data_IF_594028166242
#
_entry.id   IF_594028166242
#
_cell.length_a   1.000
_cell.length_b   1.000
_cell.length_c   1.000
_cell.angle_alpha   90.00
_cell.angle_beta   90.00
_cell.angle_gamma   90.00
#
_symmetry.space_group_name_H-M   'P 1'
#
loop_
_entity.id
_entity.type
_entity.pdbx_description
1 polymer ?
#
# COMPACT_ATOMS: atom_id res chain seq x y z
N UNK A 1 11.44 -11.69 -23.03
CA UNK A 1 12.14 -10.48 -22.15
C UNK A 1 11.99 -9.15 -22.93
N UNK A 2 12.62 -9.33 -23.83
CA UNK A 2 13.12 -7.64 -24.56
C UNK A 2 12.32 -6.90 -24.54
N UNK A 3 10.79 -6.79 -24.71
CA UNK A 3 9.54 -6.35 -24.90
C UNK A 3 9.30 -5.58 -23.99
N UNK A 4 9.51 -6.33 -22.47
CA UNK A 4 9.23 -5.82 -21.58
C UNK A 4 9.78 -4.84 -20.61
N UNK A 5 11.10 -5.20 -20.90
CA UNK A 5 12.33 -4.35 -20.17
C UNK A 5 12.09 -2.59 -20.38
N UNK A 6 11.89 -2.96 -22.33
CA UNK A 6 11.62 -1.63 -22.98
C UNK A 6 10.42 -0.74 -21.67
N UNK A 7 9.03 -1.24 -22.05
CA UNK A 7 7.78 -0.50 -21.56
C UNK A 7 8.26 -0.41 -20.08
N UNK A 8 8.64 -1.02 -19.39
CA UNK A 8 9.32 0.00 -17.96
C UNK A 8 9.89 0.67 -17.67
N UNK A 9 11.20 1.08 -18.68
CA UNK A 9 12.16 2.03 -18.77
C UNK A 9 11.14 3.42 -19.58
N UNK A 10 10.29 2.83 -20.42
CA UNK A 10 9.52 4.38 -21.13
C UNK A 10 8.49 4.82 -19.95
N UNK A 11 7.96 3.81 -19.32
CA UNK A 11 7.29 3.78 -18.13
C UNK A 11 8.18 4.93 -16.86
N UNK A 12 9.16 4.34 -16.38
CA UNK A 12 9.89 4.23 -15.45
C UNK A 12 10.47 6.45 -16.04
N UNK A 13 10.45 6.68 -17.82
CA UNK A 13 10.88 7.94 -17.46
C UNK A 13 9.75 9.19 -17.61
N UNK A 14 8.77 8.36 -18.31
CA UNK A 14 7.77 9.12 -18.00
C UNK A 14 7.28 9.33 -16.93
N UNK A 15 7.60 8.36 -15.70
CA UNK A 15 7.12 9.25 -14.12
C UNK A 15 8.45 10.00 -14.11
N UNK A 16 9.46 9.79 -14.01
CA UNK A 16 10.55 10.88 -13.69
C UNK A 16 10.47 12.13 -14.57
N UNK A 17 9.71 11.97 -15.39
CA UNK A 17 9.40 13.48 -15.98
C UNK A 17 8.57 14.13 -15.78
N UNK A 18 7.28 13.71 -14.99
CA UNK A 18 5.96 13.57 -14.63
C UNK A 18 6.66 14.50 -13.08
N UNK A 19 7.50 13.73 -12.37
CA UNK A 19 8.00 14.61 -11.21
C UNK A 19 8.56 15.56 -11.49
N UNK A 20 9.50 16.02 -12.55
CA UNK A 20 10.06 17.03 -12.81
C UNK A 20 9.07 18.12 -12.52
N UNK A 21 8.61 17.83 -13.31
CA UNK A 21 6.94 19.15 -13.51
C UNK A 21 6.02 19.09 -12.43
N UNK A 22 6.41 18.68 -11.20
CA UNK A 22 4.61 18.26 -10.37
C UNK A 22 5.93 17.98 -9.08
N UNK A 23 5.87 18.67 -7.82
CA UNK A 23 6.52 18.46 -6.92
C UNK A 23 5.90 17.62 -6.00
N UNK A 24 4.10 17.83 -5.98
CA UNK A 24 3.52 17.07 -5.22
C UNK A 24 3.28 15.59 -5.96
N UNK A 25 3.41 15.20 -6.93
CA UNK A 25 3.63 14.17 -7.56
C UNK A 25 4.79 13.08 -6.87
N UNK A 26 5.91 13.83 -7.19
CA UNK A 26 7.03 13.58 -6.66
C UNK A 26 6.72 12.95 -5.06
N UNK A 27 6.27 13.60 -4.06
CA UNK A 27 6.11 13.41 -2.80
C UNK A 27 4.82 12.51 -2.65
N UNK A 28 3.84 12.59 -3.62
CA UNK A 28 2.76 10.96 -4.29
C UNK A 28 3.57 10.08 -4.24
N UNK A 29 4.58 9.77 -4.95
CA UNK A 29 5.39 8.47 -5.24
C UNK A 29 5.89 8.15 -4.26
N UNK A 30 6.76 9.20 -3.69
CA UNK A 30 7.33 8.94 -2.14
C UNK A 30 6.51 7.96 -0.94
N UNK A 31 5.39 8.76 -1.02
CA UNK A 31 4.72 7.83 0.15
C UNK A 31 4.05 6.41 -0.28
N UNK A 32 3.50 6.66 -1.51
CA UNK A 32 3.17 5.35 -2.35
C UNK A 32 4.63 4.01 -1.62
N UNK A 33 5.38 4.44 -2.03
CA UNK A 33 6.71 3.56 -2.29
C UNK A 33 6.81 3.36 -0.30
N UNK A 34 6.44 4.02 0.27
CA UNK A 34 7.04 4.13 1.97
C UNK A 34 5.89 3.43 2.40
N UNK A 35 4.11 3.38 1.81
CA UNK A 35 3.27 2.23 1.82
C UNK A 35 3.64 1.20 1.61
N UNK A 36 4.10 0.30 0.33
CA UNK A 36 5.10 -0.73 0.13
C UNK A 36 5.69 -1.27 1.07
N UNK A 37 6.34 -0.10 1.23
CA UNK A 37 7.84 -0.65 2.34
C UNK A 37 6.90 -1.49 3.71
N UNK A 38 6.15 -0.10 4.05
CA UNK A 38 5.70 -0.66 5.30
C UNK A 38 4.78 -2.29 5.81
N UNK A 39 4.35 -2.58 3.92
CA UNK A 39 3.67 -3.92 4.07
C UNK A 39 4.79 -4.89 4.05
N UNK A 40 5.96 -4.74 3.41
CA UNK A 40 7.13 -5.49 3.21
C UNK A 40 7.54 -5.86 4.59
N UNK A 41 7.89 -4.93 5.06
CA UNK A 41 8.11 -5.27 6.69
C UNK A 41 7.55 -6.21 7.48
N UNK A 42 6.42 -5.48 7.79
CA UNK A 42 5.58 -6.52 8.33
C UNK A 42 5.29 -8.07 8.07
N UNK A 43 5.46 -8.68 6.49
CA UNK A 43 5.30 -9.54 6.19
C UNK A 43 6.48 -10.34 6.19
N UNK A 44 7.97 -9.59 6.55
CA UNK A 44 9.14 -10.24 6.68
C UNK A 44 9.10 -10.30 8.07
N UNK A 45 8.44 -9.68 8.79
CA UNK A 45 8.24 -9.86 10.24
C UNK A 45 7.81 -11.49 10.28
N UNK A 46 6.92 -11.97 9.89
CA UNK A 46 6.34 -13.05 9.48
C UNK A 46 6.53 -14.14 8.96
N UNK A 47 7.65 -13.91 8.76
CA UNK A 47 8.61 -14.89 8.12
C UNK A 47 8.43 -15.00 6.84
N UNK A 48 8.26 -14.01 5.49
CA UNK A 48 7.34 -13.58 4.43
C UNK A 48 9.28 -14.11 3.70
N UNK A 49 9.01 -14.55 2.29
CA UNK A 49 10.48 -14.24 1.45
C UNK A 49 10.55 -13.01 0.34
N UNK A 50 11.11 -12.14 0.39
CA UNK A 50 10.94 -11.10 -0.64
C UNK A 50 11.49 -11.85 -1.96
N UNK A 51 11.19 -11.47 -2.88
CA UNK A 51 11.39 -12.34 -3.89
C UNK A 51 11.56 -11.11 -5.46
N UNK A 52 11.06 -10.34 -5.39
CA UNK A 52 10.65 -8.98 -6.69
C UNK A 52 10.00 -7.73 -5.81
N UNK A 53 10.45 -6.74 -7.14
CA UNK A 53 9.88 -5.38 -6.86
C UNK A 53 9.15 -5.58 -8.49
N UNK A 54 8.36 -5.50 -8.45
CA UNK A 54 6.91 -5.16 -9.77
C UNK A 54 6.91 -3.70 -9.95
N UNK A 55 7.46 -2.98 -10.81
CA UNK A 55 7.18 -1.70 -10.90
C UNK A 55 5.64 -0.89 -12.12
N UNK A 56 4.84 -0.64 -11.75
CA UNK A 56 3.44 -0.14 -12.47
C UNK A 56 3.74 1.19 -12.92
N UNK A 57 2.71 1.80 -13.67
CA UNK A 57 2.36 3.00 -14.10
C UNK A 57 1.64 3.45 -12.56
N UNK A 58 0.87 2.45 -11.81
CA UNK A 58 -0.06 2.85 -10.77
C UNK A 58 0.80 2.99 -9.81
N UNK A 59 2.21 2.49 -9.48
CA UNK A 59 2.77 2.34 -8.06
C UNK A 59 4.06 0.99 -8.14
N UNK A 60 4.64 1.10 -6.98
CA UNK A 60 5.39 0.08 -7.11
C UNK A 60 4.73 -1.42 -5.95
N UNK A 61 5.01 -2.55 -6.31
CA UNK A 61 4.50 -3.55 -5.29
C UNK A 61 5.68 -4.63 -5.27
N UNK A 62 5.71 -4.86 -3.79
CA UNK A 62 6.46 -5.68 -3.35
C UNK A 62 5.65 -7.04 -3.60
N UNK A 63 6.62 -8.28 -4.63
CA UNK A 63 6.30 -9.75 -4.32
C UNK A 63 6.88 -10.14 -3.62
N UNK A 64 5.76 -10.82 -2.69
CA UNK A 64 6.34 -12.05 -1.60
C UNK A 64 5.76 -13.03 -1.40
N UNK A 65 7.05 -14.31 -1.23
CA UNK A 65 6.15 -15.74 -0.91
C UNK A 65 5.60 -15.61 -0.06
N UNK A 66 5.04 -16.84 -0.17
CA UNK A 66 4.41 -17.40 1.55
C UNK A 66 3.21 -16.26 2.14
N UNK A 67 2.80 -15.21 1.82
CA UNK A 67 1.83 -14.92 1.91
C UNK A 67 0.48 -15.51 2.37
N UNK A 68 0.11 -16.61 1.69
CA UNK A 68 -1.29 -17.26 1.42
C UNK A 68 -1.21 -18.58 2.63
N UNK A 69 0.63 -18.94 2.98
CA UNK A 69 0.61 -19.41 4.44
C UNK A 69 0.41 -18.64 5.67
N UNK A 70 0.40 -17.36 5.86
CA UNK A 70 0.34 -16.54 6.92
C UNK A 70 -1.35 -17.36 7.22
N UNK A 71 -1.46 -16.97 9.04
CA UNK A 71 -2.66 -16.69 9.40
C UNK A 71 -3.64 -15.54 9.26
N UNK A 72 -5.07 -15.81 9.16
CA UNK A 72 -5.92 -14.85 8.19
C UNK A 72 -5.03 -13.17 9.36
N UNK A 73 -5.14 -13.20 10.72
CA UNK A 73 -4.89 -12.42 11.50
C UNK A 73 -3.39 -11.46 10.94
N UNK A 74 -2.59 -12.39 10.65
CA UNK A 74 -1.38 -11.99 10.17
C UNK A 74 -1.65 -11.40 8.62
N UNK A 75 -2.26 -11.76 7.77
CA UNK A 75 -2.41 -11.46 6.61
C UNK A 75 -2.73 -9.64 6.75
N UNK A 76 -4.56 -9.58 7.25
CA UNK A 76 -4.91 -8.25 7.98
C UNK A 76 -3.53 -7.26 8.28
N UNK A 77 -2.98 -7.86 9.26
CA UNK A 77 -1.92 -6.97 10.02
C UNK A 77 -0.68 -6.38 8.46
N UNK A 78 -0.33 -7.32 7.67
CA UNK A 78 0.21 -7.03 6.20
C UNK A 78 -0.59 -6.20 5.63
N UNK A 79 -1.65 -6.38 5.21
CA UNK A 79 -2.60 -5.56 4.37
C UNK A 79 -2.71 -3.96 5.03
N UNK A 80 -2.99 -4.33 6.27
CA UNK A 80 -3.17 -2.71 7.44
C UNK A 80 -1.73 -2.05 7.54
N UNK A 81 -1.00 -2.58 7.49
CA UNK A 81 0.61 -2.03 7.34
C UNK A 81 0.92 -0.48 6.89
N UNK A 82 0.92 -0.65 5.37
CA UNK A 82 0.59 0.55 4.83
C UNK A 82 -0.61 1.60 5.25
N UNK A 83 -1.55 1.29 5.25
CA UNK A 83 -2.64 2.39 5.69
C UNK A 83 -2.30 2.75 6.68
N UNK A 84 -1.82 1.86 8.13
CA UNK A 84 -1.68 2.52 9.32
C UNK A 84 -0.38 3.51 9.13
N UNK A 85 0.62 3.27 8.54
CA UNK A 85 1.65 4.25 7.95
C UNK A 85 1.54 5.29 7.36
N UNK A 86 0.51 5.73 6.77
CA UNK A 86 -0.13 6.29 6.43
C UNK A 86 -0.97 7.32 7.31
N UNK A 87 -1.76 6.74 7.96
CA UNK A 87 -2.71 7.93 8.69
C UNK A 87 -2.11 8.02 9.99
N UNK A 88 -1.12 7.21 10.29
CA UNK A 88 -0.02 8.05 11.35
C UNK A 88 0.73 9.20 10.45
N UNK A 89 1.53 9.07 9.30
CA UNK A 89 1.94 10.14 8.57
C UNK A 89 1.53 11.50 8.40
N UNK A 90 0.12 10.86 8.13
CA UNK A 90 -1.43 12.13 7.76
C UNK A 90 -1.17 13.18 8.94
N UNK A 91 -1.60 12.11 10.62
CA UNK A 91 -1.49 12.86 11.69
C UNK A 91 -0.47 13.97 12.52
N UNK A 92 1.31 12.81 11.95
CA UNK A 92 2.45 13.84 12.36
C UNK A 92 2.80 15.06 11.36
N UNK A 93 2.31 14.98 10.13
CA UNK A 93 2.51 16.07 9.36
C UNK A 93 1.62 17.13 9.05
N UNK A 94 0.18 16.87 10.11
CA UNK A 94 -1.00 18.00 10.32
C UNK A 94 -0.14 18.61 11.39
N UNK A 95 0.08 17.48 12.53
CA UNK A 95 0.43 18.41 13.96
C UNK A 95 1.89 19.39 13.68
N UNK A 96 2.86 18.99 12.48
CA UNK A 96 3.68 19.55 12.54
C UNK A 96 3.37 20.89 11.86
N UNK A 97 2.54 20.38 10.80
CA UNK A 97 2.32 22.15 10.03
C UNK A 97 1.44 23.42 10.61
N UNK A 98 0.88 22.77 12.30
CA UNK A 98 0.34 23.48 12.98
C UNK A 98 1.12 24.20 13.72
N UNK A 99 2.63 23.83 14.11
CA UNK A 99 3.52 24.67 14.35
C UNK A 99 4.33 25.53 13.79
N UNK A 100 4.56 24.77 12.29
CA UNK A 100 5.32 25.32 11.37
C UNK A 100 4.88 25.11 10.22
N UNK A 101 3.96 26.11 9.60
CA UNK A 101 2.79 26.12 8.20
C UNK A 101 3.83 26.02 6.93
N UNK A 102 4.78 25.18 6.79
CA UNK A 102 5.50 24.96 5.44
C UNK A 102 4.45 24.37 4.61
N UNK A 103 4.08 24.36 3.52
CA UNK A 103 3.43 23.85 2.44
C UNK A 103 3.37 22.35 2.33
N UNK A 104 4.85 22.03 1.81
CA UNK A 104 4.50 20.62 1.68
C UNK A 104 3.92 19.63 3.15
N UNK A 105 4.29 20.02 4.44
CA UNK A 105 3.86 19.70 5.55
C UNK A 105 2.54 19.08 5.45
N UNK A 106 1.40 20.36 5.09
CA UNK A 106 0.32 19.88 4.58
C UNK A 106 -0.12 19.13 3.45
N UNK A 107 0.47 19.11 2.47
CA UNK A 107 0.75 18.64 1.32
C UNK A 107 1.05 17.20 1.47
N UNK A 108 1.79 16.60 2.28
CA UNK A 108 2.02 15.28 2.54
C UNK A 108 0.82 14.92 3.54
N UNK A 109 0.17 15.59 4.66
CA UNK A 109 -0.57 15.10 5.32
C UNK A 109 -1.60 14.81 4.43
N UNK A 110 -2.21 15.82 3.51
CA UNK A 110 -3.51 15.30 2.50
C UNK A 110 -3.19 13.95 1.73
N UNK A 111 -2.04 13.89 1.31
CA UNK A 111 -1.61 12.88 0.04
C UNK A 111 -1.72 11.67 0.65
N UNK A 112 -1.10 11.74 2.77
CA UNK A 112 -1.19 10.35 3.06
C UNK A 112 -2.61 10.15 3.81
N UNK A 113 -3.28 11.07 4.06
CA UNK A 113 -4.84 10.38 4.62
C UNK A 113 -5.57 10.14 3.06
N UNK A 114 -5.71 10.82 1.65
CA UNK A 114 -6.02 10.19 0.97
C UNK A 114 -5.20 8.93 0.12
N UNK A 115 -4.25 8.53 0.64
CA UNK A 115 -3.90 6.96 0.14
C UNK A 115 -4.28 6.37 1.23
N UNK A 116 -4.58 6.52 2.29
CA UNK A 116 -5.28 5.89 3.82
C UNK A 116 -6.56 5.54 2.75
N UNK A 117 -7.06 6.25 2.70
CA UNK A 117 -8.76 6.35 2.49
C UNK A 117 -8.81 5.22 0.93
N UNK A 118 -7.76 5.47 -0.01
CA UNK A 118 -8.27 5.00 -1.49
C UNK A 118 -7.63 3.08 -0.85
N UNK A 119 -6.64 2.95 -0.41
CA UNK A 119 -6.71 1.62 -0.43
C UNK A 119 -7.30 0.76 0.86
N UNK A 120 -8.00 1.62 2.22
CA UNK A 120 -9.01 1.04 2.26
C UNK A 120 -10.43 0.39 1.52
N UNK A 121 -10.46 1.17 0.40
CA UNK A 121 -11.83 0.38 -0.41
C UNK A 121 -11.73 -0.59 -0.80
N UNK A 122 -12.88 -1.71 -0.90
CA UNK A 122 -12.85 -2.77 -0.93
C UNK A 122 -12.71 -2.86 -2.63
N UNK A 123 -11.90 -2.41 -3.22
CA UNK A 123 -11.62 -2.67 -4.25
C UNK A 123 -10.37 -3.31 -5.09
N UNK A 124 -10.74 -4.58 -6.00
CA UNK A 124 -9.25 -4.79 -6.73
C UNK A 124 -8.69 -4.09 -7.45
N UNK A 125 -7.38 -3.44 -7.28
CA UNK A 125 -6.06 -4.38 -6.36
C UNK A 125 -5.74 -3.87 -4.64
N UNK A 126 -6.88 -3.02 -4.38
CA UNK A 126 -6.40 -2.45 -3.33
C UNK A 126 -5.94 -3.37 -2.07
N UNK A 127 -6.07 -2.64 -0.74
CA UNK A 127 -5.68 -3.28 0.70
C UNK A 127 -6.44 -3.89 1.09
N UNK A 128 -7.44 -2.66 1.37
CA UNK A 128 -9.36 -3.20 1.49
C UNK A 128 -9.88 -3.86 1.15
N UNK A 129 -9.47 -4.82 -0.16
CA UNK A 129 -10.06 -5.65 -0.81
C UNK A 129 -9.44 -6.61 -0.42
N UNK A 130 -8.47 -7.13 0.12
CA UNK A 130 -7.79 -8.53 0.48
C UNK A 130 -8.09 -8.88 2.07
N UNK A 131 -8.59 -7.48 2.42
CA UNK A 131 -9.34 -7.66 4.07
C UNK A 131 -10.59 -8.02 4.04
N UNK A 132 -11.26 -7.18 3.16
CA UNK A 132 -12.74 -7.53 3.06
C UNK A 132 -12.76 -9.16 2.57
N UNK A 133 -11.96 -10.15 1.23
CA UNK A 133 -12.01 -11.08 1.18
C UNK A 133 -11.90 -11.99 2.44
N UNK A 134 -10.65 -11.85 3.02
CA UNK A 134 -10.42 -12.40 4.28
C UNK A 134 -11.35 -12.03 5.29
N UNK A 135 -12.24 -11.26 6.14
CA UNK A 135 -13.23 -11.05 6.84
C UNK A 135 -14.57 -12.04 6.38
N UNK A 136 -14.66 -11.77 4.36
CA UNK A 136 -16.06 -12.31 4.33
C UNK A 136 -15.28 -14.14 4.18
N UNK A 137 -14.58 -14.68 4.00
CA UNK A 137 -14.17 -15.85 4.16
C UNK A 137 -14.46 -16.68 5.41
N UNK A 138 -14.26 -16.14 6.39
CA UNK A 138 -14.57 -16.50 7.66
C UNK A 138 -15.66 -16.23 7.84
N UNK A 139 -16.75 -15.43 7.88
CA UNK A 139 -17.66 -15.47 7.65
C UNK A 139 -18.68 -16.35 7.28
N UNK A 140 -18.23 -16.69 6.11
CA UNK A 140 -19.17 -17.87 5.30
C UNK A 140 -18.87 -19.32 5.84
N UNK A 141 -17.30 -19.53 6.55
CA UNK A 141 -17.16 -20.83 6.49
C UNK A 141 -17.88 -20.44 7.86
N UNK A 142 -17.58 -19.67 8.57
CA UNK A 142 -19.10 -19.70 10.08
C UNK A 142 -19.90 -20.03 10.11
N UNK A 143 -20.93 -19.82 8.89
CA UNK A 143 -22.33 -19.91 8.69
C UNK A 143 -22.52 -20.95 8.33
N UNK A 144 -21.71 -21.99 7.54
CA UNK A 144 -21.11 -23.26 6.70
C UNK A 144 -21.19 -24.17 7.73
N UNK A 145 -20.39 -24.41 8.95
CA UNK A 145 -19.91 -25.06 9.94
C UNK A 145 -22.00 -24.99 10.79
N UNK A 146 -22.07 -23.88 10.95
CA UNK A 146 -23.44 -24.07 11.51
C UNK A 146 -24.61 -24.75 11.25
N UNK A 147 -24.49 -24.79 9.71
CA UNK A 147 -26.07 -25.40 8.95
C UNK A 147 -25.78 -26.88 8.93
N UNK A 148 -24.42 -27.52 9.33
CA UNK A 148 -23.68 -28.74 9.34
C UNK A 148 -24.23 -29.38 11.04
N UNK A 149 -24.37 -28.73 11.82
CA UNK A 149 -24.30 -29.19 13.14
C UNK A 149 -26.26 -28.98 13.58
#
# INVERSE_FOLDING_TARGET
>A
MKKDTKKIVAEIILILLACISNNELLFALLWVLLHEVAHMLIALKFGCKFHNLEVHIFGVKAELSDIDALKDNEKILVYLAGVILNIVAALLFYLLYRIYPWEFLIISARLNIGLAFFNLLPAYPLDGSRIFEIILSKKYIYKKSQKII
#
